data_IF_601398977017
#
_entry.id   IF_601398977017
#
_cell.length_a   1.000
_cell.length_b   1.000
_cell.length_c   1.000
_cell.angle_alpha   90.00
_cell.angle_beta   90.00
_cell.angle_gamma   90.00
#
_symmetry.space_group_name_H-M   'P 1'
#
loop_
_entity.id
_entity.type
_entity.pdbx_description
1 polymer ?
#
# COMPACT_ATOMS: atom_id res chain seq x y z
N UNK A 1 -27.11 -16.55 -21.67
CA UNK A 1 -27.33 -15.08 -20.93
C UNK A 1 -25.90 -15.25 -19.56
N UNK A 2 -24.91 -16.19 -20.44
CA UNK A 2 -23.79 -15.64 -19.05
C UNK A 2 -22.69 -14.78 -19.39
N UNK A 3 -22.53 -13.93 -20.47
CA UNK A 3 -21.65 -13.22 -20.46
C UNK A 3 -21.66 -11.44 -19.57
N UNK A 4 -22.17 -11.37 -19.31
CA UNK A 4 -22.75 -9.97 -18.62
C UNK A 4 -22.70 -10.17 -16.60
N UNK A 5 -22.45 -10.97 -16.43
CA UNK A 5 -22.11 -11.21 -15.07
C UNK A 5 -20.58 -11.75 -15.03
N UNK A 6 -19.67 -11.58 -15.65
CA UNK A 6 -18.62 -12.31 -15.14
C UNK A 6 -17.59 -10.37 -15.40
N UNK A 7 -18.07 -9.87 -16.51
CA UNK A 7 -17.65 -8.46 -16.26
C UNK A 7 -18.02 -7.69 -14.89
N UNK A 8 -19.40 -8.18 -14.13
CA UNK A 8 -19.75 -7.12 -13.25
C UNK A 8 -18.86 -7.96 -11.74
N UNK A 9 -18.34 -8.82 -11.89
CA UNK A 9 -17.44 -9.44 -10.82
C UNK A 9 -16.03 -8.83 -11.07
N UNK A 10 -15.55 -8.67 -12.00
CA UNK A 10 -14.38 -8.17 -12.45
C UNK A 10 -14.24 -6.79 -12.12
N UNK A 11 -15.03 -5.99 -12.30
CA UNK A 11 -15.36 -4.57 -11.69
C UNK A 11 -15.16 -4.33 -10.23
N UNK A 12 -16.24 -5.14 -9.33
CA UNK A 12 -16.06 -5.00 -8.61
C UNK A 12 -15.39 -5.16 -7.40
N UNK A 13 -14.24 -6.07 -7.75
CA UNK A 13 -12.85 -6.81 -7.32
C UNK A 13 -12.13 -5.78 -7.83
N UNK A 14 -12.12 -5.02 -8.88
CA UNK A 14 -10.99 -4.37 -9.04
C UNK A 14 -11.55 -2.70 -8.28
N UNK A 15 -12.49 -2.95 -7.88
CA UNK A 15 -12.86 -1.56 -6.97
C UNK A 15 -12.73 -1.86 -5.57
N UNK A 16 -12.79 -2.98 -5.18
CA UNK A 16 -12.16 -3.54 -3.87
C UNK A 16 -10.97 -3.21 -3.63
N UNK A 17 -9.92 -3.92 -4.60
CA UNK A 17 -8.38 -3.75 -4.34
C UNK A 17 -7.77 -2.58 -4.08
N UNK A 18 -8.33 -1.44 -5.50
CA UNK A 18 -8.10 -0.15 -5.39
C UNK A 18 -8.42 0.78 -4.08
N UNK A 19 -9.81 0.12 -3.68
CA UNK A 19 -10.09 0.72 -2.40
C UNK A 19 -8.38 0.49 -0.82
N UNK A 20 -8.22 -0.47 -1.06
CA UNK A 20 -7.44 -1.27 -0.51
C UNK A 20 -5.81 -0.29 -0.63
N UNK A 21 -5.44 -0.42 -1.50
CA UNK A 21 -4.44 0.05 -2.31
C UNK A 21 -4.60 1.87 -1.67
N UNK A 22 -5.48 2.14 -1.90
CA UNK A 22 -5.58 3.87 -1.79
C UNK A 22 -5.67 3.71 -0.21
N UNK A 23 -5.96 3.15 0.37
CA UNK A 23 -5.88 2.80 2.29
C UNK A 23 -4.60 2.80 3.03
N UNK A 24 -3.93 2.19 2.18
CA UNK A 24 -2.15 1.36 1.87
C UNK A 24 -1.58 2.75 2.21
N UNK A 25 -1.78 3.28 0.78
CA UNK A 25 -1.14 4.67 0.68
C UNK A 25 -1.26 5.89 1.45
N UNK A 26 -2.48 5.93 2.00
CA UNK A 26 -2.58 7.08 2.96
C UNK A 26 -1.99 6.82 3.82
N UNK A 27 -1.54 5.59 4.51
CA UNK A 27 -1.24 5.20 5.59
C UNK A 27 0.13 4.92 5.32
N UNK A 28 0.94 4.84 4.14
CA UNK A 28 2.34 4.82 3.97
C UNK A 28 2.76 6.97 3.56
N UNK A 29 1.87 7.62 3.34
CA UNK A 29 1.81 8.67 3.22
C UNK A 29 2.36 9.21 4.85
N UNK A 30 1.58 8.97 5.61
CA UNK A 30 1.70 9.34 6.97
C UNK A 30 2.54 8.79 8.00
N UNK A 31 2.98 7.34 7.44
CA UNK A 31 4.30 6.99 8.15
C UNK A 31 5.44 7.58 7.72
N UNK A 32 5.57 7.97 6.23
CA UNK A 32 6.73 8.61 5.33
C UNK A 32 7.07 10.21 6.37
N UNK A 33 5.81 10.83 6.99
CA UNK A 33 6.00 12.04 7.17
C UNK A 33 6.17 12.28 8.46
N UNK A 34 6.06 11.44 9.41
CA UNK A 34 6.55 10.76 10.81
C UNK A 34 7.36 10.36 10.33
N UNK A 35 8.10 10.00 10.02
CA UNK A 35 9.76 9.56 9.53
C UNK A 35 10.87 10.80 9.28
N UNK A 36 9.93 11.67 8.21
CA UNK A 36 11.19 12.70 7.68
C UNK A 36 11.25 13.74 9.40
N UNK A 37 9.77 14.02 9.86
CA UNK A 37 9.77 14.79 11.32
C UNK A 37 10.99 14.11 12.15
N UNK A 38 10.40 12.85 12.83
CA UNK A 38 11.31 12.64 13.57
C UNK A 38 12.63 12.32 13.31
N UNK A 39 13.51 12.64 11.89
CA UNK A 39 14.77 12.50 11.44
C UNK A 39 15.31 13.83 11.52
N UNK A 40 14.22 14.85 11.52
CA UNK A 40 14.67 16.34 11.44
C UNK A 40 14.69 16.29 13.09
N UNK A 41 13.87 16.10 13.91
CA UNK A 41 14.16 16.27 15.72
C UNK A 41 15.02 15.50 15.94
N UNK A 42 15.55 14.42 15.24
CA UNK A 42 16.73 13.52 15.16
C UNK A 42 18.08 14.43 15.45
N UNK A 43 18.40 15.23 14.26
CA UNK A 43 19.38 16.02 13.71
C UNK A 43 19.74 17.14 15.13
N UNK A 44 18.34 18.09 15.34
CA UNK A 44 18.16 18.74 16.57
C UNK A 44 18.12 18.30 17.65
N UNK A 45 18.53 16.70 17.94
CA UNK A 45 19.16 16.27 19.34
C UNK A 45 17.26 15.85 20.26
N UNK A 46 16.55 16.23 19.69
CA UNK A 46 15.24 15.86 20.45
C UNK A 46 14.63 14.87 20.69
N UNK A 47 15.03 13.99 19.46
CA UNK A 47 14.45 12.61 19.77
C UNK A 47 15.65 11.52 19.55
N UNK A 48 15.13 10.49 20.25
CA UNK A 48 16.60 8.95 20.43
C UNK A 48 16.45 8.54 19.16
N UNK A 49 17.75 7.90 18.66
CA UNK A 49 17.89 7.68 17.39
C UNK A 49 16.98 6.54 17.25
N UNK A 50 16.77 5.63 18.58
CA UNK A 50 15.69 4.76 18.47
C UNK A 50 14.34 4.92 17.81
N UNK A 51 13.87 6.28 18.36
CA UNK A 51 12.70 6.83 17.94
C UNK A 51 12.90 7.18 16.21
N UNK A 52 14.18 7.49 15.87
CA UNK A 52 13.91 7.14 14.26
C UNK A 52 14.05 6.05 13.10
N UNK A 53 14.52 5.44 14.26
CA UNK A 53 14.97 3.99 13.34
C UNK A 53 13.30 3.37 13.24
N UNK A 54 12.77 3.27 14.57
CA UNK A 54 11.35 2.75 14.72
C UNK A 54 10.31 3.00 14.11
N UNK A 55 10.57 4.67 13.41
CA UNK A 55 9.87 4.99 12.85
C UNK A 55 9.72 5.17 10.83
N UNK A 56 11.54 4.68 10.53
CA UNK A 56 11.80 4.64 9.75
C UNK A 56 11.38 3.08 9.42
N UNK A 57 11.20 1.80 9.83
CA UNK A 57 10.80 0.73 9.90
C UNK A 57 9.57 0.48 9.45
N UNK A 58 9.03 1.37 10.15
CA UNK A 58 7.13 1.42 10.02
C UNK A 58 7.02 2.21 8.74
N UNK A 59 7.20 3.26 8.02
CA UNK A 59 7.38 3.32 6.95
C UNK A 59 7.95 2.13 5.58
N UNK A 60 9.37 1.41 6.04
CA UNK A 60 9.43 0.46 4.94
C UNK A 60 8.11 -0.60 5.45
N UNK A 61 7.38 -1.28 6.29
CA UNK A 61 6.92 -2.08 6.60
C UNK A 61 5.43 -1.85 5.89
N UNK A 62 5.23 -0.64 5.89
CA UNK A 62 3.87 0.14 5.44
C UNK A 62 4.46 0.12 3.87
N UNK A 63 5.26 0.27 2.77
CA UNK A 63 5.41 0.10 1.87
C UNK A 63 5.60 -1.27 1.36
N UNK A 64 6.27 -1.91 1.76
CA UNK A 64 6.12 -3.74 1.35
C UNK A 64 4.70 -4.37 1.53
N UNK A 65 3.80 -3.72 2.02
CA UNK A 65 2.21 -3.89 2.38
C UNK A 65 1.56 -3.51 1.01
N UNK A 66 2.30 -2.38 0.72
CA UNK A 66 1.53 -1.51 -0.43
C UNK A 66 1.71 -2.24 -1.58
N UNK A 67 3.27 -2.56 -1.78
CA UNK A 67 4.20 -3.49 -2.64
C UNK A 67 3.33 -4.85 -2.90
N UNK A 68 2.63 -5.40 -2.24
CA UNK A 68 1.99 -6.92 -2.11
C UNK A 68 0.82 -6.82 -2.18
N UNK A 69 0.42 -5.72 -2.16
CA UNK A 69 -1.14 -5.33 -2.51
C UNK A 69 -1.19 -4.83 -4.31
N UNK A 70 -0.21 -4.11 -4.38
CA UNK A 70 -0.10 -4.23 -6.36
C UNK A 70 0.21 -4.80 -6.84
N UNK A 71 1.37 -6.10 -6.44
CA UNK A 71 1.76 -7.58 -7.09
C UNK A 71 0.50 -8.35 -7.23
N UNK A 72 -0.52 -8.43 -5.98
CA UNK A 72 -1.66 -9.38 -6.07
C UNK A 72 -2.27 -8.89 -7.01
N UNK A 73 -2.80 -7.72 -7.08
CA UNK A 73 -3.81 -7.14 -8.21
C UNK A 73 -3.38 -7.15 -9.56
N UNK A 74 -1.84 -6.72 -9.53
CA UNK A 74 -1.83 -7.53 -11.30
C UNK A 74 -1.67 -8.82 -11.43
N UNK A 75 -1.00 -9.78 -10.54
CA UNK A 75 -1.69 -11.42 -11.28
C UNK A 75 -2.86 -11.46 -10.78
N UNK A 76 -3.86 -11.03 -9.89
CA UNK A 76 -4.97 -11.43 -10.19
C UNK A 76 -5.81 -10.64 -11.82
N UNK A 77 -5.21 -9.53 -12.24
CA UNK A 77 -5.08 -8.89 -13.64
C UNK A 77 -5.12 -9.96 -14.50
N UNK A 78 -3.42 -10.35 -14.85
CA UNK A 78 -2.74 -11.36 -15.70
C UNK A 78 -3.43 -12.37 -15.66
N UNK A 79 -4.11 -13.21 -14.10
CA UNK A 79 -4.71 -14.52 -14.64
C UNK A 79 -6.27 -14.49 -15.20
N UNK A 80 -6.54 -13.45 -14.93
CA UNK A 80 -8.06 -12.73 -15.78
C UNK A 80 -8.20 -12.75 -17.13
N UNK A 81 -6.80 -11.99 -18.02
CA UNK A 81 -6.80 -12.06 -18.95
C UNK A 81 -6.12 -12.85 -19.82
N UNK A 82 -6.04 -14.27 -19.06
CA UNK A 82 -5.27 -15.43 -19.93
C UNK A 82 -5.83 -16.42 -20.18
N UNK A 83 -7.51 -15.87 -19.37
CA UNK A 83 -8.93 -17.02 -19.50
C UNK A 83 -9.81 -16.87 -20.34
N UNK A 84 -9.64 -15.78 -21.06
CA UNK A 84 -10.50 -15.04 -21.84
C UNK A 84 -9.97 -15.84 -23.81
#
# INVERSE_FOLDING_TARGET
MSVKRAGKYQRTFDEQAMQQIDKVKDKLNVAVTQYEQLAESYLLGEVSQKARKDAFKNSQRTYAKLEKLHREYLQKQAYSSSQL
#
